data_IF_974479194664
#
_entry.id   IF_974479194664
#
_cell.length_a   1.000
_cell.length_b   1.000
_cell.length_c   1.000
_cell.angle_alpha   90.00
_cell.angle_beta   90.00
_cell.angle_gamma   90.00
#
_symmetry.space_group_name_H-M   'P 1'
#
loop_
_entity.id
_entity.type
_entity.pdbx_description
1 polymer ?
#
# COMPACT_ATOMS: atom_id res chain seq x y z
N UNK A 1 -3.90 -23.61 14.69
CA UNK A 1 -3.66 -23.98 13.28
C UNK A 1 -4.72 -23.63 11.59
N UNK A 2 -5.16 -22.35 11.70
CA UNK A 2 -6.09 -22.00 10.58
C UNK A 2 -5.15 -20.56 9.82
N UNK A 3 -4.25 -20.14 10.76
CA UNK A 3 -3.42 -18.62 10.33
C UNK A 3 -2.88 -19.24 9.14
N UNK A 4 -2.16 -20.59 8.84
CA UNK A 4 -1.30 -20.25 7.62
C UNK A 4 -2.44 -20.48 6.19
N UNK A 5 -2.99 -21.46 5.98
CA UNK A 5 -4.00 -21.67 4.83
C UNK A 5 -4.79 -20.60 4.45
N UNK A 6 -5.15 -19.87 5.79
CA UNK A 6 -5.59 -18.07 4.92
C UNK A 6 -4.72 -17.21 4.78
N UNK A 7 -3.33 -17.13 5.09
CA UNK A 7 -2.17 -16.55 3.97
C UNK A 7 -1.69 -17.23 2.80
N UNK A 8 -1.65 -18.16 2.89
CA UNK A 8 -1.76 -18.79 1.46
C UNK A 8 -2.45 -18.63 -0.10
N UNK A 9 -4.08 -18.59 0.47
CA UNK A 9 -5.33 -18.02 -0.30
C UNK A 9 -5.36 -16.55 -0.69
N UNK A 10 -4.39 -15.80 0.41
CA UNK A 10 -4.59 -14.50 0.35
C UNK A 10 -3.48 -14.30 -1.08
N UNK A 11 -2.46 -14.17 -0.52
CA UNK A 11 -1.41 -14.06 -1.60
C UNK A 11 -1.50 -14.80 -3.35
N UNK A 12 -1.96 -15.95 -2.99
CA UNK A 12 -2.53 -16.77 -4.50
C UNK A 12 -3.77 -15.71 -5.32
N UNK A 13 -4.11 -14.92 -4.61
CA UNK A 13 -5.60 -13.89 -5.34
C UNK A 13 -5.00 -12.74 -5.19
N UNK A 14 -4.06 -11.93 -4.63
CA UNK A 14 -3.59 -10.95 -4.47
C UNK A 14 -2.62 -10.61 -5.84
N UNK A 15 -1.72 -11.49 -5.97
CA UNK A 15 -0.78 -11.65 -7.48
C UNK A 15 -1.70 -11.36 -8.34
N UNK A 16 -2.58 -12.10 -9.44
CA UNK A 16 -2.84 -11.93 -10.43
C UNK A 16 -3.73 -10.19 -10.83
N UNK A 17 -4.41 -9.96 -9.47
CA UNK A 17 -5.12 -8.51 -9.16
C UNK A 17 -3.72 -7.71 -9.71
N UNK A 18 -2.77 -7.73 -8.83
CA UNK A 18 -1.42 -6.81 -8.55
C UNK A 18 -0.95 -7.15 -10.39
N UNK A 19 -0.76 -7.74 -10.52
CA UNK A 19 -0.37 -8.29 -12.33
C UNK A 19 -0.68 -7.02 -13.46
N UNK A 20 -2.41 -7.13 -13.12
CA UNK A 20 -3.17 -6.61 -13.67
C UNK A 20 -3.22 -5.11 -13.27
N UNK A 21 -3.35 -4.71 -12.29
CA UNK A 21 -2.58 -3.29 -11.96
C UNK A 21 -1.53 -2.24 -12.47
N UNK A 22 -0.64 -3.02 -12.52
CA UNK A 22 1.01 -3.21 -13.07
C UNK A 22 0.79 -2.73 -14.44
N UNK A 23 -0.08 -3.93 -15.06
CA UNK A 23 -0.54 -3.41 -16.71
C UNK A 23 -1.00 -2.05 -17.45
N UNK A 24 -2.39 -1.94 -16.19
CA UNK A 24 -3.38 -1.55 -16.32
C UNK A 24 -2.45 0.39 -16.20
N UNK A 25 -1.55 0.42 -14.70
CA UNK A 25 -0.84 1.52 -15.01
C UNK A 25 0.12 1.67 -15.64
N UNK A 26 0.69 0.89 -16.49
CA UNK A 26 1.96 0.81 -17.85
C UNK A 26 0.54 1.69 -19.08
N UNK A 27 -0.47 1.12 -19.14
CA UNK A 27 -1.39 1.66 -20.32
C UNK A 27 -1.58 3.08 -20.23
N UNK A 28 -1.73 3.57 -19.17
CA UNK A 28 -2.20 4.33 -18.05
C UNK A 28 -1.24 5.54 -18.58
N UNK A 29 -0.21 5.24 -18.35
CA UNK A 29 1.11 6.59 -18.34
C UNK A 29 1.67 6.60 -19.42
N UNK A 30 1.53 5.55 -20.43
CA UNK A 30 1.56 5.47 -22.20
C UNK A 30 0.57 6.61 -22.57
N UNK A 31 -0.40 6.57 -22.24
CA UNK A 31 -1.76 7.45 -22.94
C UNK A 31 -1.49 9.27 -22.07
N UNK A 32 -0.64 9.13 -22.03
CA UNK A 32 0.03 10.77 -21.19
C UNK A 32 -1.28 11.04 -19.08
N UNK A 33 -1.51 9.89 -19.07
CA UNK A 33 -2.61 9.74 -17.68
C UNK A 33 -2.02 9.86 -16.81
N UNK A 34 -2.23 10.57 -15.83
CA UNK A 34 -2.21 10.56 -14.40
C UNK A 34 -2.62 9.34 -13.59
N UNK A 35 -1.96 8.71 -12.92
CA UNK A 35 -2.35 7.75 -11.97
C UNK A 35 -2.11 8.04 -10.69
N UNK A 36 -2.83 6.67 -9.61
CA UNK A 36 -2.45 7.15 -7.74
C UNK A 36 -2.67 5.12 -8.46
N UNK A 37 -1.21 4.90 -7.30
CA UNK A 37 -0.79 3.14 -6.86
C UNK A 37 -1.53 3.36 -5.76
N UNK A 38 -2.73 3.05 -5.57
CA UNK A 38 -2.62 2.85 -3.49
C UNK A 38 -2.37 1.22 -3.25
N UNK A 39 -1.47 1.27 -3.02
CA UNK A 39 -0.52 -0.10 -2.52
C UNK A 39 -0.24 0.33 -1.29
N UNK A 40 -0.23 -0.65 -0.46
CA UNK A 40 0.51 -0.73 0.41
C UNK A 40 2.20 -0.46 0.47
N UNK A 41 3.07 -0.75 -0.29
CA UNK A 41 3.96 0.13 -0.49
C UNK A 41 4.75 -0.15 0.78
N UNK A 42 4.95 -1.40 1.32
CA UNK A 42 5.54 -1.43 2.42
C UNK A 42 6.89 -1.17 2.89
N UNK A 43 7.49 -2.40 1.54
CA UNK A 43 9.41 -2.03 1.70
C UNK A 43 9.69 -1.35 0.64
N UNK A 44 10.99 -0.86 0.78
CA UNK A 44 11.38 0.16 -0.05
C UNK A 44 11.74 -0.35 -1.24
N UNK A 45 11.94 -2.19 -1.54
CA UNK A 45 12.30 -2.80 -2.59
C UNK A 45 10.72 -2.36 -3.38
N UNK A 46 9.86 -2.35 -2.61
CA UNK A 46 8.18 -2.26 -3.81
C UNK A 46 8.49 -1.21 -4.07
N UNK A 47 8.70 0.22 -3.25
CA UNK A 47 8.45 0.57 -3.70
C UNK A 47 9.56 1.44 -5.07
N UNK A 48 10.37 0.64 -5.23
CA UNK A 48 11.70 1.07 -6.20
C UNK A 48 11.27 0.29 -7.53
N UNK A 49 10.50 -1.39 -6.89
CA UNK A 49 10.35 -1.88 -8.18
C UNK A 49 8.73 -1.12 -8.95
N UNK A 50 7.98 -0.02 -8.43
CA UNK A 50 7.09 0.39 -8.74
C UNK A 50 7.19 1.71 -9.50
N UNK A 51 8.20 2.32 -8.86
CA UNK A 51 9.12 3.21 -9.02
C UNK A 51 9.44 3.56 -10.81
N UNK A 52 10.56 2.35 -10.68
CA UNK A 52 11.18 1.73 -11.87
C UNK A 52 10.48 1.26 -13.16
N UNK A 53 8.76 0.63 -12.52
CA UNK A 53 7.89 0.57 -13.64
C UNK A 53 7.28 1.96 -14.58
N UNK A 54 7.01 2.46 -13.58
CA UNK A 54 6.41 4.29 -13.78
C UNK A 54 7.55 4.94 -14.94
N UNK A 55 8.68 5.30 -14.44
CA UNK A 55 9.43 5.41 -15.57
C UNK A 55 10.06 4.54 -16.72
N UNK A 56 10.02 3.30 -16.44
CA UNK A 56 9.74 2.68 -17.61
C UNK A 56 8.90 3.20 -18.70
N UNK A 57 7.74 3.41 -18.40
CA UNK A 57 6.39 3.70 -18.98
C UNK A 57 6.99 4.79 -19.24
N UNK A 58 7.86 6.30 -19.23
CA UNK A 58 7.75 7.26 -19.25
C UNK A 58 7.19 8.26 -18.12
N UNK A 59 6.71 7.51 -17.20
CA UNK A 59 5.88 8.37 -16.21
C UNK A 59 6.82 9.38 -15.05
N UNK A 60 6.50 10.06 -14.20
CA UNK A 60 7.18 10.68 -13.65
C UNK A 60 6.77 10.28 -12.05
N UNK A 61 7.59 10.18 -10.82
CA UNK A 61 7.11 9.25 -9.87
C UNK A 61 6.88 10.53 -8.72
N UNK A 62 5.76 10.37 -8.09
CA UNK A 62 6.07 11.54 -6.75
C UNK A 62 5.54 10.11 -5.70
N UNK A 63 6.50 9.80 -4.66
CA UNK A 63 6.28 8.90 -3.51
C UNK A 63 5.21 9.85 -2.04
N UNK A 64 3.90 9.82 -1.84
CA UNK A 64 3.43 10.24 -0.66
C UNK A 64 3.65 9.53 0.30
N UNK A 65 4.25 9.66 1.63
CA UNK A 65 4.29 9.37 2.78
C UNK A 65 3.33 9.88 3.84
N UNK A 66 2.14 8.82 4.42
CA UNK A 66 1.32 9.42 5.24
C UNK A 66 1.95 9.05 6.93
N UNK A 67 2.57 9.59 7.50
CA UNK A 67 3.38 9.74 8.58
C UNK A 67 2.20 9.62 9.61
N UNK A 68 1.39 9.15 9.74
CA UNK A 68 0.16 8.77 10.99
C UNK A 68 0.75 7.95 11.92
N UNK A 69 0.79 8.64 13.60
CA UNK A 69 1.00 7.71 14.78
C UNK A 69 0.39 6.51 14.77
N UNK A 70 0.91 5.47 15.07
CA UNK A 70 0.36 3.85 15.27
C UNK A 70 -1.11 4.11 16.21
N UNK A 71 -0.94 4.80 17.29
CA UNK A 71 -2.21 5.62 17.75
C UNK A 71 -3.75 5.80 17.13
N UNK A 72 -3.35 6.73 16.14
CA UNK A 72 -4.74 7.23 14.93
C UNK A 72 -4.86 5.80 14.26
N UNK A 73 -3.76 4.94 13.86
CA UNK A 73 -4.15 3.94 12.92
C UNK A 73 -4.82 3.07 13.86
N UNK A 74 -4.75 2.65 14.88
CA UNK A 74 -5.19 1.76 15.82
C UNK A 74 -6.84 2.03 15.87
N UNK A 75 -6.77 3.37 16.56
CA UNK A 75 -8.37 3.87 16.62
C UNK A 75 -8.92 3.99 15.44
N UNK A 76 -8.54 3.98 14.09
CA UNK A 76 -9.26 4.02 12.83
C UNK A 76 -9.47 2.26 12.38
N UNK A 77 -8.82 1.95 12.65
CA UNK A 77 -8.62 0.17 12.65
C UNK A 77 -9.49 -0.47 13.67
N UNK A 78 -9.96 0.37 14.69
CA UNK A 78 -11.24 0.23 15.66
C UNK A 78 -12.32 0.22 15.36
N UNK A 79 -12.58 1.24 14.51
CA UNK A 79 -13.52 2.10 13.92
C UNK A 79 -14.44 0.94 12.49
N UNK A 80 -13.13 1.16 11.62
CA UNK A 80 -13.55 0.16 10.60
C UNK A 80 -13.43 -1.43 10.51
N UNK A 81 -12.99 -2.28 11.78
CA UNK A 81 -13.35 -3.48 12.02
C UNK A 81 -14.74 -3.63 12.47
N UNK A 82 -15.53 -2.95 12.47
CA UNK A 82 -17.28 -2.94 13.19
C UNK A 82 -17.59 -2.68 11.53
N UNK A 83 -17.12 -2.37 10.54
CA UNK A 83 -18.07 -2.29 9.63
C UNK A 83 -18.07 -3.58 8.68
N UNK A 84 -18.97 -3.84 7.60
CA UNK A 84 -19.31 -4.86 7.03
C UNK A 84 -19.26 -4.79 5.36
N UNK A 85 -17.86 -4.23 4.91
CA UNK A 85 -17.92 -3.80 3.35
C UNK A 85 -16.06 -4.36 2.81
N UNK A 86 -16.17 -4.24 1.11
CA UNK A 86 -14.84 -4.91 1.12
C UNK A 86 -13.65 -4.36 1.55
N UNK A 87 -13.38 -2.91 1.76
CA UNK A 87 -12.62 -2.16 2.55
C UNK A 87 -12.42 -2.03 3.88
N UNK A 88 -13.31 -3.26 4.35
CA UNK A 88 -12.98 -3.18 6.56
C UNK A 88 -12.35 -4.36 6.48
N UNK A 89 -11.25 -5.24 5.58
CA UNK A 89 -10.49 -6.43 6.32
C UNK A 89 -10.19 -5.93 7.37
N UNK A 90 -10.36 -7.16 8.66
CA UNK A 90 -10.36 -7.20 10.10
C UNK A 90 -8.97 -7.35 9.98
N UNK A 91 -8.20 -6.05 10.71
CA UNK A 91 -6.69 -5.81 11.10
C UNK A 91 -6.84 -5.72 12.76
N UNK A 92 -5.90 -6.99 13.37
CA UNK A 92 -6.04 -6.72 14.85
C UNK A 92 -4.89 -5.53 15.17
N UNK A 93 -4.77 -5.93 16.64
CA UNK A 93 -3.94 -4.57 16.92
C UNK A 93 -2.34 -5.67 16.67
N UNK A 94 -2.38 -6.90 17.27
CA UNK A 94 -1.22 -7.81 17.15
C UNK A 94 -0.89 -7.79 15.24
N UNK A 95 -1.75 -7.81 14.39
CA UNK A 95 -1.18 -7.74 13.05
C UNK A 95 -0.93 -6.48 12.71
N UNK A 96 -1.56 -5.06 13.69
CA UNK A 96 -0.81 -4.16 13.17
C UNK A 96 0.50 -3.46 13.61
N UNK A 97 1.18 -4.21 14.69
CA UNK A 97 2.38 -4.27 15.27
C UNK A 97 3.26 -5.07 14.37
N UNK A 98 2.91 -5.91 14.22
CA UNK A 98 3.55 -6.49 12.80
C UNK A 98 3.41 -6.28 11.74
N UNK A 99 2.75 -5.59 10.98
CA UNK A 99 2.74 -4.23 9.95
C UNK A 99 3.70 -3.19 10.07
N UNK A 100 3.57 -2.74 11.55
CA UNK A 100 5.15 -1.75 11.69
C UNK A 100 6.48 -2.13 11.57
N UNK A 101 6.42 -3.63 12.52
CA UNK A 101 7.73 -4.05 12.60
C UNK A 101 8.30 -4.27 11.34
N UNK A 102 7.46 -4.46 10.00
CA UNK A 102 8.62 -5.27 8.59
C UNK A 102 7.84 -3.49 8.03
N UNK A 103 7.69 -2.65 8.32
CA UNK A 103 7.71 -1.24 7.42
C UNK A 103 9.06 -0.33 7.22
N UNK A 104 9.55 -0.43 5.90
CA UNK A 104 10.60 0.61 5.78
C UNK A 104 10.15 2.08 5.83
N UNK A 105 10.12 2.83 6.98
CA UNK A 105 9.68 4.22 6.51
C UNK A 105 10.54 4.68 5.91
N UNK A 106 9.82 5.38 4.62
CA UNK A 106 10.66 5.96 3.54
C UNK A 106 11.55 7.30 4.30
N UNK A 107 13.06 7.30 3.62
CA UNK A 107 14.58 8.10 3.98
C UNK A 107 15.04 8.17 2.51
N UNK A 108 15.00 9.64 2.23
CA UNK A 108 15.71 9.75 1.24
C UNK A 108 15.23 9.32 -0.07
N UNK A 109 14.35 8.79 -0.08
CA UNK A 109 13.02 8.47 -1.60
C UNK A 109 12.72 9.37 -2.66
N UNK A 110 12.88 10.83 -1.81
CA UNK A 110 12.32 11.64 -2.40
C UNK A 110 10.68 11.60 -2.24
N UNK A 111 10.27 11.53 -1.01
CA UNK A 111 9.03 10.98 -0.62
C UNK A 111 9.00 13.05 -0.26
N UNK A 112 7.42 13.36 -0.19
CA UNK A 112 6.64 14.14 0.28
C UNK A 112 5.81 13.36 1.65
N UNK A 113 6.05 14.06 2.64
CA UNK A 113 5.83 13.93 4.05
C UNK A 113 4.35 14.49 3.99
N UNK A 114 3.37 13.73 3.84
CA UNK A 114 1.95 14.45 4.13
C UNK A 114 1.78 14.06 5.82
N UNK A 115 1.58 15.26 6.30
CA UNK A 115 1.03 15.00 7.74
C UNK A 115 -0.64 14.49 8.28
N UNK A 116 -0.92 14.33 9.75
CA UNK A 116 -2.08 14.00 9.91
C UNK A 116 -2.57 15.16 10.08
N UNK A 117 -3.93 15.03 9.49
CA UNK A 117 -4.90 16.18 9.55
C UNK A 117 -4.61 17.27 7.78
N UNK A 118 -4.21 16.86 7.19
CA UNK A 118 -4.05 17.00 5.76
C UNK A 118 -5.34 17.38 5.00
N UNK A 119 -6.55 16.67 5.41
CA UNK A 119 -7.28 16.79 4.80
C UNK A 119 -8.73 16.35 5.38
#
# INVERSE_FOLDING_TARGET
MASTTRSITYFEKEGPVVAEVRSELVRLLRQGRDAVVDHGLRRRKDRDDWRALAESAGGQVRLLYFSVPKQELLRRLNDRNTQDHGNALLVTAEALDDFYGRFDVPDGENEKIIPAGSF
#
